data_IF_950159072534
#
_entry.id   IF_950159072534
#
_cell.length_a   1.000
_cell.length_b   1.000
_cell.length_c   1.000
_cell.angle_alpha   90.00
_cell.angle_beta   90.00
_cell.angle_gamma   90.00
#
_symmetry.space_group_name_H-M   'P 1'
#
loop_
_entity.id
_entity.type
_entity.pdbx_description
1 polymer ?
#
# COMPACT_ATOMS: atom_id res chain seq x y z
N UNK A 1 6.22 1.44 7.45
CA UNK A 1 6.79 -0.13 7.27
C UNK A 1 7.85 -0.68 6.85
N UNK A 2 8.52 0.44 6.21
CA UNK A 2 10.14 -0.23 5.72
C UNK A 2 10.93 -0.38 7.19
N UNK A 3 10.86 0.81 8.21
CA UNK A 3 11.46 0.12 9.47
C UNK A 3 11.24 -0.98 9.74
N UNK A 4 9.50 -1.44 9.84
CA UNK A 4 9.18 -2.30 10.61
C UNK A 4 9.60 -3.90 9.92
N UNK A 5 9.67 -3.87 8.04
CA UNK A 5 10.62 -4.85 7.48
C UNK A 5 12.12 -5.44 8.23
N UNK A 6 12.96 -4.09 8.42
CA UNK A 6 14.05 -4.61 9.31
C UNK A 6 13.57 -5.47 10.30
N UNK A 7 12.78 -4.66 11.47
CA UNK A 7 12.43 -5.74 12.55
C UNK A 7 11.74 -7.14 12.28
N UNK A 8 10.94 -7.78 10.95
CA UNK A 8 10.75 -8.55 10.69
C UNK A 8 11.21 -9.65 10.51
N UNK A 9 13.09 -8.29 9.60
CA UNK A 9 13.45 -9.61 8.77
C UNK A 9 14.29 -10.29 9.90
N UNK A 10 14.81 -9.35 11.03
CA UNK A 10 15.62 -10.09 11.81
C UNK A 10 15.21 -10.68 12.70
N UNK A 11 13.56 -10.43 13.62
CA UNK A 11 13.36 -10.77 14.89
C UNK A 11 12.31 -12.35 14.58
N UNK A 12 11.80 -12.04 13.11
CA UNK A 12 10.39 -12.88 13.20
C UNK A 12 11.32 -13.99 11.56
N UNK A 13 12.14 -13.69 11.09
CA UNK A 13 12.50 -14.08 9.76
C UNK A 13 13.67 -14.60 10.05
N UNK A 14 14.53 -13.96 11.25
CA UNK A 14 15.77 -14.31 11.32
C UNK A 14 16.61 -14.46 10.31
N UNK A 15 16.72 -13.50 9.46
CA UNK A 15 17.52 -13.38 8.27
C UNK A 15 18.59 -12.39 8.83
N UNK A 16 19.72 -12.33 7.58
CA UNK A 16 20.63 -11.19 8.11
C UNK A 16 20.01 -10.08 6.90
N UNK A 17 21.32 -8.73 7.19
CA UNK A 17 20.39 -7.71 6.18
C UNK A 17 21.07 -7.94 4.99
N UNK A 18 21.01 -8.99 3.94
CA UNK A 18 21.59 -9.69 2.85
C UNK A 18 19.87 -10.43 2.30
N UNK A 19 19.23 -10.80 3.35
CA UNK A 19 17.78 -11.71 3.65
C UNK A 19 16.78 -10.29 3.03
N UNK A 20 17.24 -9.33 4.14
CA UNK A 20 16.11 -8.02 4.43
C UNK A 20 16.44 -7.25 3.40
N UNK A 21 17.50 -6.85 2.44
CA UNK A 21 18.08 -6.63 1.39
C UNK A 21 16.92 -7.22 -0.05
N UNK A 22 16.55 -8.29 0.33
CA UNK A 22 16.06 -9.39 -1.11
C UNK A 22 14.45 -9.08 -0.82
N UNK A 23 13.90 -9.12 0.22
CA UNK A 23 12.60 -8.71 1.28
C UNK A 23 12.53 -7.64 0.01
N UNK A 24 13.13 -6.42 0.24
CA UNK A 24 13.39 -5.11 -0.40
C UNK A 24 13.21 -5.58 -1.88
N UNK A 25 13.89 -5.98 -2.06
CA UNK A 25 13.89 -6.45 -4.06
C UNK A 25 12.86 -6.94 -4.71
N UNK A 26 11.85 -8.01 -3.50
CA UNK A 26 10.76 -8.77 -3.87
C UNK A 26 9.41 -7.25 -4.11
N UNK A 27 9.61 -6.52 -3.08
CA UNK A 27 8.92 -5.05 -3.34
C UNK A 27 8.80 -4.39 -4.67
N UNK A 28 10.21 -4.09 -5.23
CA UNK A 28 10.90 -3.55 -6.02
C UNK A 28 10.42 -4.26 -7.63
N UNK A 29 10.48 -5.65 -7.63
CA UNK A 29 9.80 -5.86 -8.67
C UNK A 29 8.49 -6.05 -8.72
N UNK A 30 7.47 -6.46 -7.79
CA UNK A 30 6.49 -6.22 -7.54
C UNK A 30 6.09 -4.42 -8.75
N UNK A 31 6.66 -3.27 -7.93
CA UNK A 31 6.45 -2.24 -7.95
C UNK A 31 6.80 -2.11 -10.18
N UNK A 32 7.79 -2.39 -10.46
CA UNK A 32 8.91 -2.25 -11.93
C UNK A 32 7.51 -3.44 -12.62
N UNK A 33 7.01 -4.43 -11.94
CA UNK A 33 5.74 -4.81 -13.13
C UNK A 33 4.23 -4.52 -13.00
N UNK A 34 4.26 -3.73 -12.19
CA UNK A 34 3.57 -2.83 -12.32
C UNK A 34 3.40 -1.41 -13.05
N UNK A 35 4.39 -1.12 -12.99
CA UNK A 35 4.74 0.10 -13.78
C UNK A 35 4.58 -0.18 -15.58
N UNK A 36 4.91 -1.30 -15.91
CA UNK A 36 4.96 -2.03 -17.17
C UNK A 36 3.56 -2.08 -17.29
N UNK A 37 2.92 -2.61 -16.68
CA UNK A 37 1.50 -2.89 -16.97
C UNK A 37 0.51 -1.78 -16.81
N UNK A 38 1.11 -0.44 -15.93
CA UNK A 38 0.12 0.52 -16.19
C UNK A 38 0.96 1.52 -17.55
N UNK A 39 1.60 1.00 -18.06
CA UNK A 39 2.56 1.71 -19.52
C UNK A 39 1.41 0.94 -20.45
N UNK A 40 1.12 -0.52 -20.44
CA UNK A 40 0.51 -0.77 -21.56
C UNK A 40 -1.01 -1.15 -21.38
N UNK A 41 -1.83 -0.77 -20.60
CA UNK A 41 -3.32 -0.29 -20.18
C UNK A 41 -3.46 0.48 -20.56
N UNK A 42 -4.29 0.01 -21.79
CA UNK A 42 -5.27 1.21 -22.77
C UNK A 42 -6.52 1.61 -22.17
N UNK A 43 -7.15 0.60 -21.50
CA UNK A 43 -8.40 1.31 -21.08
C UNK A 43 -8.60 1.70 -19.73
N UNK A 44 -9.10 2.69 -19.36
CA UNK A 44 -8.87 2.91 -17.84
C UNK A 44 -10.58 3.64 -17.25
N UNK A 45 -11.75 3.21 -17.77
CA UNK A 45 -13.06 3.24 -17.69
C UNK A 45 -13.05 2.94 -16.22
N UNK A 46 -12.62 1.88 -15.85
CA UNK A 46 -12.99 1.56 -14.10
C UNK A 46 -11.82 1.63 -12.92
N UNK A 47 -11.11 2.94 -13.70
CA UNK A 47 -10.47 3.59 -12.23
C UNK A 47 -10.63 3.66 -11.00
N UNK A 48 -11.58 3.51 -10.64
CA UNK A 48 -11.80 3.93 -9.49
C UNK A 48 -11.53 2.60 -8.82
N UNK A 49 -13.09 1.76 -9.80
CA UNK A 49 -12.81 0.25 -8.53
C UNK A 49 -11.40 -0.61 -8.64
N UNK A 50 -10.62 -0.20 -9.80
CA UNK A 50 -9.34 -0.93 -9.78
C UNK A 50 -8.23 -0.23 -8.53
N UNK A 51 -8.30 1.46 -8.43
CA UNK A 51 -7.95 1.87 -7.16
C UNK A 51 -8.20 1.14 -6.18
N UNK A 52 -9.14 0.89 -5.67
CA UNK A 52 -9.43 0.08 -4.70
C UNK A 52 -9.25 -1.05 -4.02
N UNK A 53 -9.40 -1.52 -5.20
CA UNK A 53 -8.78 -3.31 -5.11
C UNK A 53 -7.48 -3.12 -4.94
N UNK A 54 -6.57 -2.85 -5.48
CA UNK A 54 -5.51 -3.12 -5.19
C UNK A 54 -4.84 -2.22 -3.33
N UNK A 55 -5.26 -1.15 -3.29
CA UNK A 55 -5.49 -0.88 -2.16
C UNK A 55 -5.68 -1.73 -1.29
N UNK A 56 -6.90 -2.64 -1.11
CA UNK A 56 -7.11 -3.64 -0.77
C UNK A 56 -6.05 -4.94 -0.96
N UNK A 57 -5.78 -5.17 -1.98
CA UNK A 57 -4.90 -6.15 -2.08
C UNK A 57 -3.92 -5.50 -1.09
N UNK A 58 -3.00 -4.51 -0.93
CA UNK A 58 -1.88 -4.51 -0.48
C UNK A 58 -2.27 -4.30 0.82
N UNK A 59 -3.46 -3.90 1.77
CA UNK A 59 -3.64 -4.36 3.24
C UNK A 59 -4.06 -5.67 3.63
N UNK A 60 -4.42 -6.65 2.96
CA UNK A 60 -4.29 -7.64 2.48
C UNK A 60 -3.01 -8.89 2.37
N UNK A 61 -2.16 -7.88 1.63
CA UNK A 61 -0.95 -8.62 1.55
C UNK A 61 0.13 -8.61 3.00
N UNK A 62 -0.19 -7.19 3.08
CA UNK A 62 0.72 -6.62 4.90
C UNK A 62 -0.35 -7.82 6.40
N UNK A 63 -1.60 -7.37 6.02
CA UNK A 63 -2.24 -8.32 7.02
C UNK A 63 -1.49 -9.79 7.40
N UNK A 64 -1.61 -10.86 5.54
CA UNK A 64 -0.55 -12.22 5.79
C UNK A 64 0.34 -12.15 6.25
N UNK A 65 1.35 -11.19 5.35
CA UNK A 65 2.71 -10.97 5.91
C UNK A 65 3.27 -10.98 7.32
N UNK A 66 2.14 -10.10 8.07
CA UNK A 66 1.93 -9.75 9.68
C UNK A 66 2.11 -11.08 10.45
N UNK A 67 1.73 -12.21 9.66
CA UNK A 67 1.57 -13.41 10.65
C UNK A 67 2.56 -14.23 9.67
N UNK A 68 3.49 -13.96 9.02
CA UNK A 68 4.07 -14.88 7.70
C UNK A 68 5.51 -15.52 8.75
N UNK A 69 5.57 -16.55 8.85
CA UNK A 69 6.84 -16.83 9.13
C UNK A 69 7.69 -17.49 8.59
N UNK A 70 7.33 -17.90 7.09
CA UNK A 70 7.64 -18.54 5.97
C UNK A 70 8.78 -17.01 5.27
N UNK A 71 9.67 -17.62 4.84
CA UNK A 71 10.77 -16.38 4.35
C UNK A 71 9.88 -15.98 2.53
N UNK A 72 10.22 -17.55 2.27
CA UNK A 72 9.40 -17.09 0.72
C UNK A 72 8.20 -17.11 0.63
N UNK A 73 7.52 -16.96 1.49
CA UNK A 73 6.17 -16.69 1.53
C UNK A 73 5.96 -15.06 1.80
N UNK A 74 6.58 -14.57 2.33
CA UNK A 74 7.32 -12.84 2.78
C UNK A 74 7.66 -12.61 1.74
N UNK A 75 8.75 -13.16 1.04
CA UNK A 75 8.83 -12.39 -0.51
C UNK A 75 8.08 -12.61 -1.34
N UNK A 76 7.33 -13.36 -1.54
CA UNK A 76 5.69 -13.46 -2.60
C UNK A 76 5.18 -12.23 -2.20
N UNK A 77 5.01 -12.18 -0.84
CA UNK A 77 3.53 -11.12 -0.35
C UNK A 77 4.26 -9.75 -0.64
N UNK A 78 5.93 -9.69 -0.11
CA UNK A 78 6.08 -7.64 -0.50
C UNK A 78 6.15 -7.86 -2.15
N UNK A 79 6.03 -8.74 -3.32
CA UNK A 79 6.03 -8.00 -4.39
C UNK A 79 4.75 -8.10 -4.79
N UNK A 80 3.25 -8.38 -4.31
CA UNK A 80 2.19 -7.67 -4.26
C UNK A 80 1.88 -6.86 -3.46
N UNK A 81 2.70 -6.12 -2.46
CA UNK A 81 2.73 -5.48 -1.74
C UNK A 81 3.26 -3.90 -2.64
N UNK A 82 4.38 -4.13 -3.05
CA UNK A 82 5.18 -3.24 -4.26
C UNK A 82 4.28 -2.96 -5.32
N UNK A 83 3.88 -3.68 -6.10
CA UNK A 83 2.96 -3.80 -7.31
C UNK A 83 1.33 -2.77 -6.75
N UNK A 84 0.92 -3.53 -5.84
CA UNK A 84 -0.45 -2.67 -5.58
C UNK A 84 -0.19 -1.30 -5.09
N UNK A 85 0.87 -1.31 -3.99
CA UNK A 85 1.28 0.15 -3.87
C UNK A 85 1.61 0.98 -4.91
N UNK A 86 2.15 0.52 -6.47
CA UNK A 86 2.72 1.80 -7.22
C UNK A 86 1.08 1.48 -7.88
N UNK A 87 0.14 0.65 -8.42
CA UNK A 87 -0.49 0.74 -8.80
C UNK A 87 -2.10 2.21 -7.94
N UNK A 88 -2.02 1.34 -6.77
CA UNK A 88 -2.72 2.74 -6.16
C UNK A 88 -2.25 4.06 -6.27
N UNK A 89 -0.99 4.26 -6.07
CA UNK A 89 -0.55 5.35 -5.53
C UNK A 89 -0.61 6.18 -7.64
N UNK A 90 0.30 5.46 -8.46
CA UNK A 90 -0.33 5.86 -9.74
C UNK A 90 -1.24 6.36 -10.12
N UNK A 91 -2.15 5.61 -10.05
CA UNK A 91 -3.68 5.54 -10.74
C UNK A 91 -4.40 6.77 -9.80
N UNK A 92 -4.41 7.05 -8.46
CA UNK A 92 -4.61 7.92 -7.57
C UNK A 92 -4.12 9.19 -8.21
N UNK A 93 -2.84 9.19 -8.60
CA UNK A 93 -2.47 10.78 -9.29
C UNK A 93 -3.23 11.19 -10.08
N UNK A 94 -2.79 9.80 -11.01
CA UNK A 94 -3.72 10.67 -12.60
C UNK A 94 -4.94 11.15 -12.44
N UNK A 95 -6.12 10.16 -11.79
CA UNK A 95 -7.25 10.86 -11.18
C UNK A 95 -7.26 11.58 -10.89
N UNK A 96 -6.59 12.27 -9.49
CA UNK A 96 -6.59 13.45 -8.75
C UNK A 96 -6.07 14.45 -10.30
N UNK A 97 -5.20 14.55 -10.82
CA UNK A 97 -4.69 15.56 -11.87
C UNK A 97 -5.54 15.85 -13.07
N UNK A 98 -6.88 14.50 -13.79
CA UNK A 98 -7.67 14.85 -14.59
C UNK A 98 -8.98 15.27 -14.28
N UNK A 99 -9.17 15.13 -12.75
CA UNK A 99 -10.55 15.31 -12.33
C UNK A 99 -10.04 17.21 -11.95
N UNK A 100 -8.45 17.80 -11.51
CA UNK A 100 -9.06 18.87 -11.39
C UNK A 100 -8.49 20.15 -12.61
N UNK A 101 -9.22 21.09 -12.27
CA UNK A 101 -9.05 22.28 -13.42
C UNK A 101 -7.62 22.79 -13.32
N UNK A 102 -7.14 22.81 -14.57
CA UNK A 102 -5.68 23.26 -15.07
C UNK A 102 -5.57 24.40 -14.57
N UNK A 103 -6.10 25.78 -13.79
CA UNK A 103 -5.91 26.34 -13.24
C UNK A 103 -5.27 26.23 -11.87
N UNK A 104 -6.09 25.32 -11.22
CA UNK A 104 -5.78 24.88 -9.71
C UNK A 104 -5.30 23.76 -9.70
N UNK A 105 -4.98 23.11 -10.10
CA UNK A 105 -3.90 21.28 -10.63
C UNK A 105 -3.05 21.58 -9.45
N UNK A 106 -1.58 22.52 -9.93
CA UNK A 106 -1.14 22.72 -8.75
C UNK A 106 -1.07 22.57 -7.41
N UNK A 107 -2.18 23.28 -6.39
CA UNK A 107 -2.77 23.58 -5.70
C UNK A 107 -3.72 22.35 -5.20
N UNK A 108 -4.07 21.85 -5.81
CA UNK A 108 -5.09 20.28 -5.65
C UNK A 108 -3.78 19.08 -5.18
N UNK A 109 -3.15 19.12 -5.90
CA UNK A 109 -1.71 18.18 -5.94
C UNK A 109 -1.06 18.52 -5.08
N UNK A 110 -0.59 20.07 -4.38
CA UNK A 110 0.20 20.35 -3.48
C UNK A 110 -0.87 20.11 -2.48
N UNK A 111 -2.03 20.11 -2.19
CA UNK A 111 -2.83 19.81 -0.99
C UNK A 111 -2.45 17.89 -0.73
N UNK A 112 -2.81 17.20 -2.01
CA UNK A 112 -2.73 15.91 -1.56
C UNK A 112 -1.46 15.42 -1.35
N UNK A 113 -0.67 15.81 -1.70
CA UNK A 113 1.23 15.70 -1.55
C UNK A 113 1.25 16.03 0.34
N UNK A 114 0.82 17.34 0.40
CA UNK A 114 0.75 17.50 1.74
C UNK A 114 0.17 16.63 2.95
N UNK A 115 -1.27 16.10 2.69
CA UNK A 115 -1.92 15.08 3.34
C UNK A 115 -1.01 13.91 3.31
N UNK A 116 -0.55 13.41 2.21
CA UNK A 116 -0.47 12.13 1.83
C UNK A 116 0.91 12.02 2.65
N UNK A 117 2.03 12.66 2.63
CA UNK A 117 3.33 13.13 3.11
C UNK A 117 3.22 13.39 4.72
N UNK A 118 1.86 14.21 4.69
CA UNK A 118 1.94 14.40 6.81
C UNK A 118 1.68 12.89 7.36
N UNK A 119 0.75 12.97 6.72
CA UNK A 119 0.22 11.56 7.61
C UNK A 119 1.46 10.35 7.89
N UNK A 120 2.07 10.37 6.60
CA UNK A 120 3.77 9.69 6.84
C UNK A 120 4.06 9.82 7.73
N UNK A 121 4.71 11.04 8.39
CA UNK A 121 5.15 11.66 9.41
C UNK A 121 5.00 11.01 11.01
N UNK A 122 3.34 11.15 10.68
CA UNK A 122 1.71 10.85 11.81
C UNK A 122 2.03 9.13 11.74
N UNK A 123 2.33 8.75 11.49
CA UNK A 123 2.45 6.90 10.73
C UNK A 123 3.56 6.22 12.00
N UNK A 124 4.32 6.86 11.69
CA UNK A 124 5.86 6.16 12.62
C UNK A 124 5.60 6.69 14.08
N UNK A 125 5.13 7.12 14.60
CA UNK A 125 5.54 7.18 16.10
C UNK A 125 3.91 6.25 16.51
N UNK A 126 2.82 6.80 15.41
CA UNK A 126 1.91 5.75 16.19
C UNK A 126 2.00 4.03 15.95
N UNK A 127 2.76 3.81 14.77
CA UNK A 127 2.44 2.42 14.33
C UNK A 127 3.82 1.90 15.59
N UNK A 128 4.57 3.07 15.80
CA UNK A 128 6.17 2.66 16.73
C UNK A 128 5.04 2.50 18.15
N UNK A 129 4.05 3.08 18.74
CA UNK A 129 3.80 2.75 19.91
C UNK A 129 3.33 1.97 20.15
N UNK A 130 2.20 1.56 19.00
CA UNK A 130 1.29 0.02 19.28
C UNK A 130 3.04 -1.27 19.05
N UNK A 131 3.42 -0.90 18.84
CA UNK A 131 4.71 -2.21 18.57
C UNK A 131 5.29 -2.49 19.70
N UNK A 132 5.26 -1.09 20.79
CA UNK A 132 6.33 -1.30 21.66
C UNK A 132 5.34 -2.06 22.75
N UNK A 133 3.76 -1.73 22.98
CA UNK A 133 2.59 -2.89 23.65
C UNK A 133 2.13 -3.91 23.55
N UNK A 134 2.34 -3.75 21.57
CA UNK A 134 1.53 -5.72 21.36
C UNK A 134 2.51 -6.01 20.60
N UNK A 135 3.56 -5.82 20.37
CA UNK A 135 4.74 -6.34 19.54
C UNK A 135 4.13 -5.73 17.89
N UNK A 136 5.32 -5.77 17.24
CA UNK A 136 5.57 -5.51 15.93
C UNK A 136 4.77 -6.18 14.77
N UNK A 137 4.40 -7.57 14.99
CA UNK A 137 3.33 -8.37 14.51
C UNK A 137 1.94 -7.88 14.33
N UNK A 138 1.42 -7.61 15.47
CA UNK A 138 0.29 -7.14 16.11
C UNK A 138 -0.43 -5.84 15.52
N UNK A 139 0.54 -4.72 15.97
CA UNK A 139 0.73 -3.66 15.55
C UNK A 139 0.66 -3.25 14.10
N UNK A 140 1.58 -4.05 13.24
CA UNK A 140 1.22 -4.06 11.53
C UNK A 140 -0.09 -4.47 11.12
N UNK A 141 -0.64 -5.75 11.67
CA UNK A 141 -1.47 -6.51 11.50
C UNK A 141 -2.68 -5.77 11.60
N UNK A 142 -2.87 -5.13 12.86
CA UNK A 142 -4.21 -4.01 13.70
C UNK A 142 -4.32 -2.59 12.42
N UNK A 143 -3.31 -2.35 12.32
CA UNK A 143 -3.07 -1.14 10.87
C UNK A 143 -3.49 -1.73 9.74
N UNK A 144 -3.19 -2.84 9.24
CA UNK A 144 -3.64 -2.91 8.12
C UNK A 144 -5.04 -3.66 8.44
N UNK A 145 -5.58 -4.32 9.22
CA UNK A 145 -7.35 -4.50 9.00
C UNK A 145 -7.65 -3.49 9.53
N UNK A 146 -7.51 -2.29 10.10
CA UNK A 146 -8.33 -0.93 10.48
C UNK A 146 -8.41 -0.85 8.90
N UNK A 147 -7.55 -0.24 7.57
CA UNK A 147 -7.77 0.35 6.66
C UNK A 147 -8.59 -0.74 5.73
N UNK A 148 -8.05 -2.12 5.94
CA UNK A 148 -8.64 -2.69 5.26
C UNK A 148 -10.67 -3.01 5.23
N UNK A 149 -10.40 -3.02 6.23
CA UNK A 149 -11.89 -2.92 6.51
C UNK A 149 -12.70 -1.38 6.63
N UNK A 150 -11.73 -0.30 6.37
CA UNK A 150 -12.39 0.87 6.04
C UNK A 150 -12.48 1.00 4.66
N UNK A 151 -11.86 0.83 3.80
CA UNK A 151 -12.23 0.72 2.28
C UNK A 151 -12.87 -0.59 2.35
N UNK A 152 -13.16 -1.42 2.50
CA UNK A 152 -14.50 -2.60 2.53
C UNK A 152 -15.78 -2.08 2.77
N UNK A 153 -15.96 -1.29 4.10
CA UNK A 153 -16.86 -0.36 4.35
C UNK A 153 -17.05 0.72 3.14
N UNK A 154 -15.92 1.71 2.46
CA UNK A 154 -16.37 2.61 1.51
C UNK A 154 -16.63 1.90 0.49
N UNK A 155 -16.29 0.52 -0.07
CA UNK A 155 -16.38 0.13 -1.58
C UNK A 155 -18.17 -0.26 -1.00
N UNK A 156 -18.51 -0.84 -0.20
CA UNK A 156 -20.14 -1.03 0.64
C UNK A 156 -20.60 0.11 0.01
N UNK A 157 -20.30 1.37 0.98
CA UNK A 157 -21.36 2.54 0.91
C UNK A 157 -21.68 3.44 -0.05
N UNK A 158 -19.97 3.40 -1.00
CA UNK A 158 -20.40 4.26 -2.21
C UNK A 158 -20.66 3.56 -3.40
N UNK A 159 -21.72 3.71 -3.68
CA UNK A 159 -22.44 2.72 -4.96
C UNK A 159 -21.95 3.09 -6.66
N UNK A 160 -21.30 4.61 -6.32
CA UNK A 160 -20.73 5.33 -7.16
C UNK A 160 -19.59 4.20 -7.82
N UNK A 161 -18.81 3.72 -6.97
CA UNK A 161 -17.67 2.91 -7.11
C UNK A 161 -18.15 1.45 -7.14
N UNK A 162 -19.95 1.06 -7.04
CA UNK A 162 -20.12 -0.51 -7.67
C UNK A 162 -20.85 -0.04 -9.08
N UNK A 163 -21.61 1.43 -9.28
CA UNK A 163 -22.15 1.62 -10.75
C UNK A 163 -21.57 2.01 -12.19
N UNK A 164 -19.81 2.03 -12.06
CA UNK A 164 -19.36 2.59 -13.49
C UNK A 164 -20.03 1.48 -14.36
N UNK A 165 -20.65 1.66 -15.21
CA UNK A 165 -21.44 1.78 -16.33
C UNK A 165 -20.60 2.15 -17.31
#
# INVERSE_FOLDING_TARGET
FNSFLVLFAHDVLHVDDLGYSFLLVGSGVGAVAAAFYLAYARDRRHTGRFIVGAAMAEMLAILVFAFSTSYAASFLLLIVVGGSAVLTQSLTNTKIQLSAPNEIRGRVMGAYTFGTQGMRVLNGPLLGGAAILFGAPLAVAGAAAVVFAGLAAIMARVPQLRRDR
#
